data_IF_179389315433
#
_entry.id   IF_179389315433
#
_cell.length_a   1.000
_cell.length_b   1.000
_cell.length_c   1.000
_cell.angle_alpha   90.00
_cell.angle_beta   90.00
_cell.angle_gamma   90.00
#
_symmetry.space_group_name_H-M   'P 1'
#
loop_
_entity.id
_entity.type
_entity.pdbx_description
1 polymer ?
#
# COMPACT_ATOMS: atom_id res chain seq x y z
N UNK A 1 -1.09 -12.66 -16.87
CA UNK A 1 -0.24 -12.06 -17.52
C UNK A 1 -0.27 -10.70 -17.60
N UNK A 2 0.27 -9.26 -17.13
CA UNK A 2 0.29 -7.78 -17.40
C UNK A 2 0.72 -7.74 -19.08
N UNK A 3 -0.37 -6.84 -19.52
CA UNK A 3 -0.07 -6.21 -20.73
C UNK A 3 1.73 -5.60 -21.18
N UNK A 4 2.18 -5.70 -21.64
CA UNK A 4 3.64 -5.50 -22.06
C UNK A 4 3.62 -3.73 -21.83
N UNK A 5 2.64 -2.53 -21.87
CA UNK A 5 2.23 -1.88 -21.57
C UNK A 5 2.38 -1.41 -20.31
N UNK A 6 2.24 -2.42 -19.43
CA UNK A 6 2.06 -2.39 -17.90
C UNK A 6 3.50 -2.87 -17.03
N UNK A 7 4.53 -2.82 -18.01
CA UNK A 7 5.72 -3.27 -17.78
C UNK A 7 6.39 -2.05 -16.83
N UNK A 8 6.64 -2.04 -15.40
CA UNK A 8 7.58 -1.10 -14.60
C UNK A 8 8.89 -1.27 -14.80
N UNK A 9 9.55 -0.23 -14.53
CA UNK A 9 11.21 -0.23 -14.46
C UNK A 9 11.94 0.74 -13.25
N UNK A 10 12.73 -0.20 -12.64
CA UNK A 10 13.42 1.12 -11.94
C UNK A 10 14.78 0.71 -12.12
N UNK A 11 15.77 2.18 -12.24
CA UNK A 11 17.06 2.16 -12.56
C UNK A 11 18.11 1.09 -11.93
N UNK A 12 17.71 1.01 -10.73
CA UNK A 12 18.51 -0.07 -10.03
C UNK A 12 18.05 -1.07 -9.33
N UNK A 13 18.71 -2.10 -9.88
CA UNK A 13 18.21 -2.98 -9.30
C UNK A 13 18.85 -3.90 -7.66
N UNK A 14 17.71 -4.05 -6.68
CA UNK A 14 17.85 -4.02 -5.10
C UNK A 14 17.22 -5.43 -4.66
N UNK A 15 18.81 -6.27 -4.55
CA UNK A 15 18.57 -7.41 -3.92
C UNK A 15 17.41 -7.18 -2.57
N UNK A 16 16.47 -7.23 -2.76
CA UNK A 16 15.56 -6.97 -1.28
C UNK A 16 14.21 -7.56 -1.39
N UNK A 17 13.39 -7.28 -0.35
CA UNK A 17 11.79 -8.40 -0.26
C UNK A 17 11.51 -7.14 -1.96
N UNK A 18 10.37 -8.24 -2.37
CA UNK A 18 9.39 -7.63 -3.46
C UNK A 18 8.20 -7.06 -2.73
N UNK A 19 7.75 -7.11 -1.27
CA UNK A 19 7.39 -5.97 -0.66
C UNK A 19 8.40 -5.92 0.82
N UNK A 20 8.39 -5.26 1.52
CA UNK A 20 9.16 -4.89 2.97
C UNK A 20 8.20 -4.01 3.63
N UNK A 21 7.76 -5.21 4.88
CA UNK A 21 7.10 -4.56 6.02
C UNK A 21 8.11 -4.73 7.48
N UNK A 22 7.64 -4.03 8.26
CA UNK A 22 8.16 -3.89 9.68
C UNK A 22 7.25 -3.75 10.72
N UNK A 23 7.40 -4.76 11.75
CA UNK A 23 6.61 -4.19 12.97
C UNK A 23 7.62 -3.56 14.38
N UNK A 24 7.05 -3.10 14.83
CA UNK A 24 7.44 -2.13 16.34
C UNK A 24 6.79 -2.21 17.36
N UNK A 25 7.29 -3.47 18.35
CA UNK A 25 6.53 -3.88 19.45
C UNK A 25 6.87 -2.78 20.36
N UNK A 26 5.91 -2.09 21.67
CA UNK A 26 6.37 -1.45 22.52
C UNK A 26 7.30 -0.06 22.37
N UNK A 27 6.95 0.98 21.39
CA UNK A 27 8.17 1.68 21.27
C UNK A 27 8.18 2.90 22.35
N UNK A 28 9.77 3.00 23.00
CA UNK A 28 9.52 4.05 23.78
C UNK A 28 8.64 5.78 23.25
N UNK A 29 8.87 5.56 21.99
CA UNK A 29 8.92 6.94 21.04
C UNK A 29 7.52 6.96 21.27
N UNK A 30 5.98 6.29 20.96
CA UNK A 30 4.83 6.55 21.78
C UNK A 30 3.89 5.81 21.89
N UNK A 31 2.63 6.36 22.80
CA UNK A 31 1.95 5.51 23.31
C UNK A 31 1.33 4.31 23.04
N UNK A 32 1.40 4.13 21.52
CA UNK A 32 0.72 2.57 21.16
C UNK A 32 1.57 1.65 21.39
N UNK A 33 1.07 0.44 21.12
CA UNK A 33 1.82 -0.93 21.93
C UNK A 33 2.12 -1.28 20.86
N UNK A 34 2.16 -1.06 19.59
CA UNK A 34 2.53 -1.69 17.95
C UNK A 34 2.60 -0.32 16.98
N UNK A 35 3.58 -0.11 16.42
CA UNK A 35 3.18 0.49 15.25
C UNK A 35 3.87 -0.31 13.95
N UNK A 36 3.15 -0.27 13.03
CA UNK A 36 3.59 -1.05 11.55
C UNK A 36 3.45 -0.39 10.41
N UNK A 37 4.70 -0.83 9.69
CA UNK A 37 4.27 0.13 8.42
C UNK A 37 5.09 -1.20 6.97
N UNK A 38 4.26 -0.78 5.57
CA UNK A 38 5.19 -1.62 5.07
C UNK A 38 4.91 -0.68 3.38
N UNK A 39 5.11 -1.50 2.08
CA UNK A 39 5.55 -0.91 0.48
C UNK A 39 5.29 -2.09 -0.04
N UNK A 40 4.04 -1.35 -0.31
CA UNK A 40 3.30 -2.60 -1.98
C UNK A 40 3.02 -1.90 -2.82
N UNK A 41 4.20 -1.84 -3.88
CA UNK A 41 4.53 -1.26 -5.28
C UNK A 41 3.97 -2.75 -6.10
N UNK A 42 3.72 -1.88 -7.56
CA UNK A 42 3.51 -0.26 -7.61
C UNK A 42 2.31 0.13 -6.83
N UNK A 43 1.35 -0.27 -6.06
CA UNK A 43 0.42 0.07 -5.62
C UNK A 43 -0.58 -0.79 -5.07
N UNK A 44 -1.75 -0.46 -4.61
CA UNK A 44 -2.95 -1.40 -4.06
C UNK A 44 -3.70 -2.05 -4.91
N UNK A 45 -4.20 -1.10 -6.24
CA UNK A 45 -4.82 -1.30 -7.61
C UNK A 45 -4.54 -2.10 -8.49
N UNK A 46 -5.02 -3.12 -9.00
CA UNK A 46 -4.43 -3.44 -10.49
C UNK A 46 -5.40 -2.93 -11.37
N UNK A 47 -6.47 -2.09 -11.18
CA UNK A 47 -7.55 -1.75 -12.12
C UNK A 47 -7.28 -0.62 -12.98
N UNK A 48 -7.42 -1.65 -14.03
CA UNK A 48 -8.17 -0.42 -15.24
C UNK A 48 -9.02 -0.39 -15.75
N UNK A 49 -9.58 0.60 -16.07
CA UNK A 49 -10.95 1.23 -16.79
C UNK A 49 -10.79 0.05 -18.14
N UNK A 50 -12.45 0.03 -18.71
CA UNK A 50 -12.36 -0.31 -20.35
C UNK A 50 -12.03 0.77 -21.37
N UNK A 51 -12.06 1.77 -20.65
CA UNK A 51 -11.42 3.14 -21.33
C UNK A 51 -10.30 3.03 -21.33
N UNK A 52 -8.91 2.61 -20.91
CA UNK A 52 -8.16 2.28 -20.30
C UNK A 52 -7.80 3.19 -19.18
N UNK A 53 -8.52 3.84 -18.82
CA UNK A 53 -8.16 4.92 -17.05
C UNK A 53 -7.77 4.30 -16.22
N UNK A 54 -6.40 4.17 -15.36
CA UNK A 54 -5.75 3.61 -14.43
C UNK A 54 -6.50 3.47 -12.88
N UNK A 55 -7.01 3.05 -12.19
CA UNK A 55 -7.42 3.63 -11.01
C UNK A 55 -6.30 4.22 -10.01
N UNK A 56 -6.51 5.34 -8.93
CA UNK A 56 -5.98 5.87 -8.52
C UNK A 56 -5.06 5.55 -7.38
N UNK A 57 -4.97 4.53 -7.01
CA UNK A 57 -4.15 3.60 -6.12
C UNK A 57 -2.88 2.48 -7.33
N UNK A 58 -2.78 2.92 -8.37
CA UNK A 58 -2.41 1.68 -9.73
C UNK A 58 -0.88 1.94 -9.25
N UNK A 59 -0.66 3.15 -8.87
CA UNK A 59 1.49 3.34 -9.06
C UNK A 59 1.58 4.25 -7.81
N UNK A 60 0.96 4.45 -6.75
CA UNK A 60 0.76 5.88 -6.20
C UNK A 60 2.14 5.19 -4.78
N UNK A 61 2.41 3.63 -4.90
CA UNK A 61 3.78 3.21 -3.97
C UNK A 61 5.18 2.70 -4.92
N UNK A 62 4.84 3.03 -5.70
CA UNK A 62 6.43 2.73 -7.02
C UNK A 62 7.52 3.45 -6.59
N UNK A 63 7.55 4.90 -6.73
CA UNK A 63 8.43 5.74 -5.98
C UNK A 63 8.76 5.58 -4.88
N UNK A 64 8.02 5.39 -3.55
CA UNK A 64 7.64 4.87 -2.17
C UNK A 64 9.09 3.71 -1.89
N UNK A 65 8.96 2.85 -2.87
CA UNK A 65 9.36 1.47 -3.13
C UNK A 65 10.94 1.82 -3.78
N UNK A 66 10.88 2.41 -4.80
CA UNK A 66 12.40 2.85 -5.16
C UNK A 66 13.62 3.80 -3.71
N UNK A 67 12.63 4.59 -3.50
CA UNK A 67 13.66 5.26 -2.47
C UNK A 67 13.79 4.63 -0.73
N UNK A 68 12.99 3.40 -0.96
CA UNK A 68 13.34 2.75 0.76
C UNK A 68 12.71 3.25 1.29
N UNK A 69 10.87 4.21 1.29
CA UNK A 69 10.01 4.59 1.91
C UNK A 69 8.97 3.70 2.50
N UNK A 70 8.25 3.84 3.31
CA UNK A 70 7.55 2.81 3.61
C UNK A 70 5.92 3.58 3.98
N UNK A 71 4.78 3.20 3.76
CA UNK A 71 3.29 3.94 4.59
C UNK A 71 3.10 3.03 5.84
N UNK A 72 2.06 3.47 6.16
CA UNK A 72 1.84 3.33 7.95
C UNK A 72 0.65 2.43 7.57
N UNK A 73 1.09 1.20 8.07
CA UNK A 73 -0.11 0.10 8.42
C UNK A 73 -0.87 0.26 9.32
N UNK A 74 -2.39 0.84 9.49
CA UNK A 74 -3.04 1.33 10.53
C UNK A 74 -4.15 0.00 11.02
N UNK A 75 -4.86 -0.19 12.19
CA UNK A 75 -4.96 -1.01 13.21
C UNK A 75 -5.95 -0.77 13.82
N UNK A 76 -6.09 0.47 14.86
CA UNK A 76 -7.23 0.80 15.34
C UNK A 76 -8.30 1.18 15.01
N UNK A 77 -9.27 1.14 15.05
CA UNK A 77 -11.25 1.63 14.30
C UNK A 77 -10.50 3.16 14.18
N UNK A 78 -9.93 3.78 15.09
CA UNK A 78 -9.58 4.76 15.07
C UNK A 78 -8.51 5.69 14.57
N UNK A 79 -7.39 4.54 13.91
CA UNK A 79 -6.34 4.88 13.04
C UNK A 79 -7.45 4.74 11.32
N UNK A 80 -8.11 4.14 11.48
CA UNK A 80 -8.59 3.56 10.41
C UNK A 80 -9.46 4.76 9.60
N UNK A 81 -10.09 4.93 10.57
CA UNK A 81 -11.31 6.19 10.23
C UNK A 81 -10.47 7.57 10.43
N UNK A 82 -9.28 7.78 10.83
CA UNK A 82 -8.78 8.91 10.43
C UNK A 82 -7.80 9.74 9.33
N UNK A 83 -7.82 8.09 8.89
CA UNK A 83 -7.03 8.10 7.67
C UNK A 83 -7.98 7.19 6.21
N UNK A 84 -9.24 7.51 6.31
CA UNK A 84 -10.15 6.76 5.65
C UNK A 84 -10.39 7.77 4.64
N UNK A 85 -10.40 6.78 2.85
CA UNK A 85 -10.62 7.59 1.98
C UNK A 85 -11.49 7.37 1.34
N UNK A 86 -12.29 6.35 1.61
CA UNK A 86 -13.71 5.70 0.99
C UNK A 86 -14.16 4.99 2.10
N UNK A 87 -15.46 4.58 1.56
CA UNK A 87 -15.87 3.83 2.47
C UNK A 87 -17.47 2.95 1.94
N UNK A 88 -17.74 1.54 2.03
CA UNK A 88 -18.95 0.88 1.68
C UNK A 88 -19.27 -0.19 3.04
N UNK A 89 -20.53 -0.26 2.46
CA UNK A 89 -21.52 -1.01 3.83
C UNK A 89 -22.22 -1.73 2.51
N UNK A 90 -22.01 -2.99 3.38
CA UNK A 90 -22.68 -4.32 2.00
C UNK A 90 -23.77 -4.91 3.26
N UNK A 91 -25.35 -4.58 2.81
CA UNK A 91 -26.04 -5.65 3.41
C UNK A 91 -26.57 -6.84 2.48
N UNK A 92 -26.06 -7.89 3.40
CA UNK A 92 -26.09 -9.39 2.06
C UNK A 92 -26.80 -10.31 3.27
N UNK A 93 -27.63 -11.27 2.56
CA UNK A 93 -28.07 -12.88 3.05
C UNK A 93 -27.34 -13.90 2.79
N UNK A 94 -27.02 -14.99 3.92
CA UNK A 94 -25.92 -15.93 3.26
C UNK A 94 -26.95 -16.71 2.10
#
# INVERSE_FOLDING_TARGET
>A
QAAAEETRHQAEYQNRGTENDMIVFSPTTSDRPVLAWDVVAPGQSGFIAPDGTVDKHYEDQLKMYENFGRKSLWLTKQDVEAHKESQEVLHVQR
#
